data_IF_417991258295
#
_entry.id   IF_417991258295
#
_cell.length_a   1.000
_cell.length_b   1.000
_cell.length_c   1.000
_cell.angle_alpha   90.00
_cell.angle_beta   90.00
_cell.angle_gamma   90.00
#
_symmetry.space_group_name_H-M   'P 1'
#
loop_
_entity.id
_entity.type
_entity.pdbx_description
1 polymer ?
#
# COMPACT_ATOMS: atom_id res chain seq x y z
N UNK A 1 -29.31 -14.15 -10.63
CA UNK A 1 -29.59 -13.18 -9.79
C UNK A 1 -30.23 -11.79 -10.78
N UNK A 2 -30.55 -10.90 -10.36
CA UNK A 2 -30.96 -9.55 -10.87
C UNK A 2 -30.02 -8.17 -10.01
N UNK A 3 -30.26 -6.84 -11.18
CA UNK A 3 -29.83 -5.90 -10.03
C UNK A 3 -30.99 -4.80 -10.15
N UNK A 4 -31.34 -4.07 -9.46
CA UNK A 4 -32.03 -3.51 -8.90
C UNK A 4 -31.27 -2.29 -8.77
N UNK A 5 -32.21 -1.16 -9.09
CA UNK A 5 -31.85 0.21 -9.15
C UNK A 5 -32.94 1.08 -8.11
N UNK A 6 -32.33 1.34 -7.50
CA UNK A 6 -32.71 1.63 -5.68
C UNK A 6 -32.56 3.40 -5.32
N UNK A 7 -33.21 3.94 -4.60
CA UNK A 7 -33.08 4.96 -4.13
C UNK A 7 -32.99 4.85 -2.51
N UNK A 8 -31.27 5.23 -2.53
CA UNK A 8 -30.89 4.90 -1.00
C UNK A 8 -30.86 6.32 -0.18
N UNK A 9 -30.97 5.88 1.07
CA UNK A 9 -30.80 6.93 2.16
C UNK A 9 -30.70 8.04 1.77
N UNK A 10 -31.43 9.18 2.00
CA UNK A 10 -30.85 10.80 1.41
C UNK A 10 -31.53 11.36 -0.50
N UNK A 11 -31.92 10.05 -0.88
CA UNK A 11 -32.54 10.36 -2.00
C UNK A 11 -31.34 9.77 -3.49
N UNK A 12 -30.11 9.53 -2.83
CA UNK A 12 -29.20 9.13 -3.58
C UNK A 12 -30.25 7.59 -5.22
N UNK A 13 -29.17 7.68 -5.93
CA UNK A 13 -29.80 6.59 -6.94
C UNK A 13 -29.01 5.58 -6.55
N UNK A 14 -28.80 4.62 -6.61
CA UNK A 14 -27.97 3.27 -6.13
C UNK A 14 -28.40 1.96 -7.11
N UNK A 15 -27.52 1.07 -6.98
CA UNK A 15 -27.84 0.06 -7.71
C UNK A 15 -26.90 -1.58 -6.68
N UNK A 16 -28.05 -2.28 -6.54
CA UNK A 16 -27.72 -3.36 -5.52
C UNK A 16 -28.04 -4.72 -6.01
N UNK A 17 -27.74 -5.52 -6.13
CA UNK A 17 -27.13 -7.13 -6.20
C UNK A 17 -28.92 -7.66 -5.77
N UNK A 18 -29.63 -8.26 -6.34
CA UNK A 18 -31.15 -9.12 -5.81
C UNK A 18 -31.07 -10.47 -5.69
N UNK A 19 -30.65 -11.00 -4.63
CA UNK A 19 -30.19 -12.61 -4.93
C UNK A 19 -31.27 -13.38 -4.43
N UNK A 20 -32.61 -13.26 -3.96
CA UNK A 20 -33.44 -14.24 -3.23
C UNK A 20 -34.64 -13.41 -3.33
N UNK A 21 -35.89 -13.78 -3.47
CA UNK A 21 -37.46 -12.88 -3.39
C UNK A 21 -37.84 -14.36 -2.77
N UNK A 22 -38.55 -13.90 -1.26
CA UNK A 22 -39.27 -14.79 -1.00
C UNK A 22 -40.89 -13.77 -0.44
N UNK A 23 -41.87 -15.13 0.00
CA UNK A 23 -43.44 -14.01 0.23
C UNK A 23 -42.97 -12.90 1.23
N UNK A 24 -42.28 -13.04 2.32
CA UNK A 24 -42.03 -11.99 3.57
C UNK A 24 -40.60 -11.07 3.02
N UNK A 25 -39.72 -11.40 2.62
CA UNK A 25 -38.33 -11.03 2.42
C UNK A 25 -37.69 -10.84 1.31
N UNK A 26 -37.13 -9.90 1.19
CA UNK A 26 -35.88 -9.88 0.23
C UNK A 26 -34.75 -9.81 0.13
N UNK A 27 -33.58 -10.57 -0.25
CA UNK A 27 -32.12 -10.61 -0.06
C UNK A 27 -31.55 -10.06 -1.08
N UNK A 28 -31.12 -8.79 -0.72
CA UNK A 28 -30.32 -8.04 -1.52
C UNK A 28 -28.62 -8.06 -1.19
N UNK A 29 -27.81 -7.60 -1.84
CA UNK A 29 -26.24 -7.37 -1.63
C UNK A 29 -26.06 -5.74 -2.07
N UNK A 30 -25.55 -4.89 -1.03
CA UNK A 30 -24.89 -3.66 -1.86
C UNK A 30 -23.87 -3.47 -1.66
N UNK A 31 -23.20 -3.41 -3.20
CA UNK A 31 -21.77 -3.44 -3.54
C UNK A 31 -21.03 -1.98 -2.45
N UNK A 32 -21.45 -1.52 -2.16
CA UNK A 32 -20.66 -0.30 -0.83
C UNK A 32 -20.72 -1.15 0.35
N UNK A 33 -21.41 -1.88 1.04
CA UNK A 33 -21.53 -2.45 1.95
C UNK A 33 -20.81 -3.81 1.93
N UNK A 34 -20.93 -4.65 0.61
CA UNK A 34 -20.22 -5.93 0.37
C UNK A 34 -20.97 -6.79 1.21
N UNK A 35 -22.01 -6.65 1.95
CA UNK A 35 -22.55 -8.21 2.64
C UNK A 35 -24.09 -7.81 1.96
N UNK A 36 -24.19 -9.45 2.07
CA UNK A 36 -25.60 -9.91 1.82
C UNK A 36 -26.95 -9.26 3.14
N UNK A 37 -27.46 -8.13 2.78
CA UNK A 37 -28.72 -7.82 3.68
C UNK A 37 -30.41 -8.48 3.51
N UNK A 38 -30.65 -8.62 4.62
CA UNK A 38 -32.30 -8.99 4.28
C UNK A 38 -33.33 -7.92 4.76
N UNK A 39 -34.17 -7.98 3.96
CA UNK A 39 -34.83 -6.65 4.21
C UNK A 39 -36.18 -7.45 3.58
N UNK A 40 -37.69 -6.69 4.56
CA UNK A 40 -38.89 -6.79 4.43
C UNK A 40 -39.41 -6.41 3.09
N UNK A 41 -40.30 -7.28 2.58
CA UNK A 41 -40.81 -7.18 1.09
C UNK A 41 -41.26 -5.97 0.87
N UNK A 42 -42.05 -5.27 1.98
CA UNK A 42 -42.72 -3.88 1.85
C UNK A 42 -41.24 -2.64 1.61
N UNK A 43 -40.21 -2.65 2.87
CA UNK A 43 -39.11 -2.07 3.21
C UNK A 43 -38.13 -2.00 1.67
N UNK A 44 -37.90 -2.63 0.93
CA UNK A 44 -37.50 -3.42 -0.30
C UNK A 44 -38.59 -2.47 -1.11
N UNK A 45 -39.63 -2.55 -1.24
CA UNK A 45 -40.74 -1.99 -2.28
C UNK A 45 -40.15 -0.37 -2.41
N UNK A 46 -40.79 -0.07 -0.41
CA UNK A 46 -40.49 1.64 -0.24
C UNK A 46 -39.15 2.22 -1.70
N UNK A 47 -37.75 1.43 -1.52
CA UNK A 47 -36.42 2.04 -2.11
C UNK A 47 -36.72 1.57 -3.53
N UNK A 48 -37.52 0.95 -3.98
CA UNK A 48 -37.53 0.46 -5.57
C UNK A 48 -38.28 1.54 -6.43
N UNK A 49 -37.28 1.68 -7.52
CA UNK A 49 -37.99 2.32 -8.56
C UNK A 49 -38.87 2.13 -9.39
N UNK A 50 -38.74 0.66 -9.70
CA UNK A 50 -39.44 -0.12 -10.62
C UNK A 50 -38.29 -0.95 -11.63
N UNK A 51 -37.19 -0.32 -11.63
CA UNK A 51 -36.32 -0.59 -12.41
C UNK A 51 -35.51 -1.77 -12.03
N UNK A 52 -35.58 -2.97 -12.91
CA UNK A 52 -34.78 -3.97 -12.92
C UNK A 52 -34.21 -4.32 -14.18
N UNK A 53 -32.67 -4.86 -13.78
CA UNK A 53 -31.42 -5.65 -15.03
C UNK A 53 -31.53 -6.67 -14.91
N UNK A 54 -32.08 -7.56 -16.09
CA UNK A 54 -32.16 -9.25 -15.66
C UNK A 54 -31.08 -9.24 -16.64
N UNK A 55 -30.24 -10.40 -16.57
CA UNK A 55 -29.22 -10.98 -17.21
C UNK A 55 -29.31 -12.70 -16.84
N UNK A 56 -29.00 -13.00 -18.18
CA UNK A 56 -28.61 -14.52 -18.46
C UNK A 56 -28.08 -14.59 -19.07
N UNK A 57 -26.31 -15.34 -18.98
CA UNK A 57 -25.39 -16.01 -19.98
C UNK A 57 -25.95 -16.60 -21.24
N UNK A 58 -24.83 -16.04 -22.22
CA UNK A 58 -25.63 -16.72 -24.01
C UNK A 58 -24.41 -17.92 -24.23
N UNK A 59 -24.85 -18.35 -25.09
CA UNK A 59 -24.03 -19.39 -25.38
C UNK A 59 -22.62 -19.32 -26.03
N UNK A 60 -22.51 -17.67 -26.20
CA UNK A 60 -20.68 -17.09 -26.14
C UNK A 60 -19.98 -17.06 -24.94
N UNK A 61 -21.13 -17.19 -23.70
CA UNK A 61 -20.12 -16.49 -22.39
C UNK A 61 -19.60 -18.00 -21.58
N UNK A 62 -17.91 -17.39 -21.63
CA UNK A 62 -17.59 -18.12 -20.73
C UNK A 62 -17.00 -17.68 -19.37
N UNK A 63 -17.27 -18.10 -18.69
CA UNK A 63 -16.65 -18.10 -17.43
C UNK A 63 -14.95 -17.55 -17.50
N UNK A 64 -14.48 -16.29 -16.86
CA UNK A 64 -13.24 -16.25 -16.75
C UNK A 64 -12.95 -15.72 -15.43
N UNK A 65 -11.77 -16.06 -14.91
CA UNK A 65 -10.89 -15.56 -13.68
C UNK A 65 -9.86 -14.38 -14.02
N UNK A 66 -10.04 -13.28 -14.21
CA UNK A 66 -9.18 -12.84 -14.78
C UNK A 66 -8.47 -11.72 -13.38
N UNK A 67 -8.44 -12.12 -12.37
CA UNK A 67 -7.90 -11.72 -11.33
C UNK A 67 -6.58 -11.73 -11.51
N UNK A 68 -5.85 -10.49 -12.04
CA UNK A 68 -4.50 -10.25 -11.43
C UNK A 68 -4.17 -10.19 -10.31
N UNK A 69 -3.09 -10.98 -9.46
CA UNK A 69 -2.74 -10.62 -7.82
C UNK A 69 -2.35 -9.55 -8.17
N UNK A 70 -2.36 -9.06 -6.58
CA UNK A 70 -1.98 -7.10 -6.56
C UNK A 70 -0.41 -7.39 -6.82
N UNK A 71 0.61 -8.45 -6.06
CA UNK A 71 2.10 -8.26 -6.32
C UNK A 71 2.07 -8.36 -7.45
N UNK A 72 1.86 -9.36 -9.27
CA UNK A 72 1.73 -9.27 -10.35
C UNK A 72 2.01 -7.77 -10.81
N UNK A 73 0.75 -7.27 -10.42
CA UNK A 73 0.83 -5.45 -10.83
C UNK A 73 1.33 -4.67 -10.59
N UNK A 74 1.82 -5.07 -9.40
CA UNK A 74 3.02 -4.51 -8.77
C UNK A 74 4.23 -4.47 -9.13
N UNK A 75 5.08 -5.48 -9.41
CA UNK A 75 6.82 -6.13 -9.77
C UNK A 75 6.18 -5.79 -11.74
N UNK A 76 5.17 -5.83 -12.19
CA UNK A 76 4.71 -5.23 -13.59
C UNK A 76 5.53 -3.51 -13.51
N UNK A 77 4.32 -2.86 -12.40
CA UNK A 77 4.83 -1.62 -12.58
C UNK A 77 6.17 -0.70 -11.68
N UNK A 78 6.78 -1.99 -11.03
CA UNK A 78 8.22 -1.55 -10.70
C UNK A 78 9.82 -1.90 -11.18
N UNK A 79 8.93 -3.19 -13.10
CA UNK A 79 9.77 -3.56 -13.98
C UNK A 79 10.94 -2.17 -14.26
N UNK A 80 9.98 -1.53 -14.74
CA UNK A 80 10.86 -0.25 -15.76
C UNK A 80 11.99 0.53 -14.87
N UNK A 81 11.90 0.61 -13.55
CA UNK A 81 12.55 1.35 -12.45
C UNK A 81 13.75 0.68 -11.65
N UNK A 82 13.95 -0.51 -11.90
CA UNK A 82 15.07 -1.64 -11.53
C UNK A 82 15.83 -1.61 -10.96
N UNK A 83 16.67 -0.17 -12.26
CA UNK A 83 17.75 0.48 -12.00
C UNK A 83 18.04 2.13 -10.68
N UNK A 84 16.92 2.72 -10.85
CA UNK A 84 16.68 3.57 -9.75
C UNK A 84 16.07 2.96 -8.45
N UNK A 85 16.18 1.25 -8.09
CA UNK A 85 15.59 0.77 -7.19
C UNK A 85 16.86 -0.06 -6.33
N UNK A 86 17.47 -0.38 -7.54
CA UNK A 86 18.95 -0.59 -7.51
C UNK A 86 20.06 0.68 -6.56
N UNK A 87 19.98 1.50 -6.84
CA UNK A 87 20.57 2.76 -6.95
C UNK A 87 20.14 3.00 -5.72
N UNK A 88 18.92 3.17 -5.36
CA UNK A 88 18.21 3.51 -3.85
C UNK A 88 18.56 2.47 -2.62
N UNK A 89 18.67 1.17 -3.50
CA UNK A 89 18.92 -0.06 -2.65
C UNK A 89 20.47 -0.29 -2.13
N UNK A 90 21.70 0.05 -2.83
CA UNK A 90 22.85 0.58 -2.61
C UNK A 90 23.16 1.33 -1.80
N UNK A 91 22.52 2.73 -2.46
CA UNK A 91 22.73 3.88 -1.47
C UNK A 91 22.38 3.96 -0.03
N UNK A 92 21.28 2.28 0.64
CA UNK A 92 20.51 2.72 2.20
C UNK A 92 21.54 1.80 2.27
N UNK A 93 22.16 0.99 1.92
CA UNK A 93 23.26 0.28 2.58
C UNK A 93 24.59 1.18 2.65
N UNK A 94 25.06 1.33 1.56
CA UNK A 94 26.00 2.49 1.88
C UNK A 94 25.86 3.16 3.79
N UNK A 95 24.73 4.34 3.10
CA UNK A 95 24.28 4.75 4.14
C UNK A 95 24.23 4.47 5.63
N UNK A 96 23.76 3.30 5.33
CA UNK A 96 23.86 2.12 7.12
C UNK A 96 25.14 2.24 7.34
N UNK A 97 26.32 1.79 6.76
CA UNK A 97 27.48 1.14 7.01
C UNK A 97 28.23 2.73 7.85
N UNK A 98 28.11 3.26 6.80
CA UNK A 98 28.37 4.67 7.66
C UNK A 98 27.91 4.91 8.65
N UNK A 99 26.57 5.06 8.77
CA UNK A 99 26.07 5.51 10.28
C UNK A 99 26.79 4.30 11.23
N UNK A 100 26.69 2.97 10.94
CA UNK A 100 27.76 2.19 12.12
C UNK A 100 29.23 2.63 12.30
N UNK A 101 29.80 3.84 11.82
CA UNK A 101 30.79 4.09 11.83
C UNK A 101 31.12 4.93 12.93
N UNK A 102 30.17 5.66 13.20
CA UNK A 102 29.89 6.46 14.26
C UNK A 102 29.95 5.76 15.59
N UNK A 103 29.54 4.43 16.08
CA UNK A 103 29.61 3.31 16.79
C UNK A 103 31.28 2.89 17.22
N UNK A 104 31.92 2.48 15.83
CA UNK A 104 33.02 2.57 16.17
C UNK A 104 33.84 3.82 16.61
N UNK A 105 33.90 5.35 15.94
CA UNK A 105 34.38 6.01 16.42
C UNK A 105 34.16 6.55 18.00
N UNK A 106 33.27 6.01 18.59
CA UNK A 106 33.08 6.61 19.85
C UNK A 106 33.82 5.57 20.68
N UNK A 107 33.60 3.96 20.51
CA UNK A 107 34.47 3.09 21.08
C UNK A 107 35.97 3.85 20.99
N UNK A 108 36.77 4.15 19.89
CA UNK A 108 37.83 4.53 19.76
C UNK A 108 38.23 5.50 20.68
N UNK A 109 37.33 6.68 20.86
CA UNK A 109 37.82 7.29 21.22
C UNK A 109 37.79 7.22 23.12
N UNK A 110 36.78 6.47 23.56
CA UNK A 110 36.67 5.87 24.72
C UNK A 110 37.85 5.01 25.15
N UNK A 111 37.98 4.14 24.28
CA UNK A 111 39.27 2.96 24.60
C UNK A 111 40.81 3.51 24.43
N UNK A 112 41.11 4.62 23.33
CA UNK A 112 42.50 4.76 22.70
C UNK A 112 42.65 6.09 23.30
N UNK A 113 41.68 7.17 23.18
CA UNK A 113 41.68 8.82 22.88
C UNK A 113 41.48 8.72 24.48
N UNK A 114 40.80 8.84 25.56
CA UNK A 114 40.59 9.36 26.84
C UNK A 114 41.85 8.41 27.63
N UNK A 115 42.11 6.93 27.20
CA UNK A 115 43.03 6.45 27.83
C UNK A 115 44.29 7.03 27.75
N UNK A 116 45.00 7.00 26.45
CA UNK A 116 46.44 7.56 26.31
C UNK A 116 46.33 8.87 26.36
N UNK A 117 45.32 9.78 26.52
CA UNK A 117 45.41 11.44 26.17
C UNK A 117 46.09 12.00 24.92
N UNK A 118 45.82 10.94 23.71
CA UNK A 118 46.47 11.03 22.23
C UNK A 118 45.70 12.54 21.84
N UNK A 119 45.65 13.50 21.47
CA UNK A 119 45.19 14.61 21.04
C UNK A 119 45.50 14.55 19.60
N UNK A 120 46.25 14.09 18.68
CA UNK A 120 46.42 13.77 17.27
C UNK A 120 45.83 12.60 16.72
N UNK A 121 45.67 11.41 17.82
CA UNK A 121 44.44 10.77 17.01
C UNK A 121 43.38 11.12 17.55
N UNK A 122 42.92 11.62 18.20
CA UNK A 122 41.49 12.82 18.32
C UNK A 122 41.48 13.37 17.50
N UNK A 123 42.67 14.55 17.02
CA UNK A 123 42.14 14.76 15.67
C UNK A 123 41.91 14.33 14.97
N UNK A 124 42.49 13.41 14.25
CA UNK A 124 42.75 12.34 12.96
C UNK A 124 41.53 12.20 12.92
N UNK A 125 41.16 11.43 13.99
CA UNK A 125 39.78 10.25 13.83
C UNK A 125 38.81 11.66 13.63
N UNK A 126 38.27 12.39 14.07
CA UNK A 126 37.56 13.94 14.26
C UNK A 126 37.36 14.11 12.74
N UNK A 127 38.61 14.23 12.24
CA UNK A 127 38.75 14.43 11.00
C UNK A 127 37.70 13.74 9.74
N UNK A 128 38.08 12.49 10.14
CA UNK A 128 37.70 11.26 9.16
C UNK A 128 36.13 11.47 9.47
N UNK A 129 35.68 11.39 11.05
CA UNK A 129 34.04 11.40 10.66
C UNK A 129 33.51 12.35 10.58
N UNK A 130 34.02 13.52 10.52
CA UNK A 130 33.48 14.83 9.50
C UNK A 130 32.86 14.44 8.15
N UNK A 131 34.12 13.77 7.67
CA UNK A 131 34.58 13.53 6.04
C UNK A 131 33.19 12.29 6.16
N UNK A 132 33.06 11.57 7.05
CA UNK A 132 32.07 10.02 6.70
C UNK A 132 30.50 10.86 6.55
N UNK A 133 30.41 11.73 7.98
CA UNK A 133 29.06 12.56 7.93
C UNK A 133 28.98 13.42 6.71
N UNK A 134 29.98 14.03 6.63
CA UNK A 134 29.23 14.58 4.97
C UNK A 134 28.98 14.02 4.10
N UNK A 135 29.75 12.90 3.67
CA UNK A 135 29.44 11.73 2.50
C UNK A 135 28.22 11.36 3.05
N UNK A 136 28.01 11.11 4.26
CA UNK A 136 26.80 10.36 4.61
C UNK A 136 25.48 11.01 4.31
N UNK A 137 25.67 12.59 4.63
CA UNK A 137 24.27 13.59 4.42
C UNK A 137 24.25 13.76 2.67
N UNK A 138 25.03 13.97 1.95
CA UNK A 138 25.27 13.84 0.35
C UNK A 138 24.47 12.55 -0.21
N UNK A 139 24.66 11.05 0.34
CA UNK A 139 24.29 9.99 -0.27
C UNK A 139 22.80 10.52 0.18
N UNK A 140 22.38 10.69 1.60
CA UNK A 140 21.15 10.54 2.30
C UNK A 140 20.18 11.85 1.07
N UNK A 141 20.83 12.99 0.36
CA UNK A 141 20.02 13.76 -0.36
C UNK A 141 19.54 13.33 -1.63
N UNK A 142 20.63 12.34 -2.09
CA UNK A 142 20.47 11.90 -4.00
C UNK A 142 19.71 10.62 -3.61
N UNK A 143 19.77 9.89 -2.79
CA UNK A 143 18.82 9.14 -2.25
C UNK A 143 17.38 9.50 -2.34
N UNK A 144 17.04 10.59 -1.74
CA UNK A 144 15.78 11.09 -1.86
C UNK A 144 15.02 12.47 -2.62
N UNK A 145 16.31 12.53 -3.57
CA UNK A 145 15.85 13.02 -4.65
C UNK A 145 15.36 12.06 -6.12
#
# INVERSE_FOLDING_TARGET
PAIAHVIADGGLHHFVVLYRVRKTSVTIMDPAIGRRVRLSTEAFRDMWTGVLLLLAPNDTFRPGNRQTPAWKRFRELARPHKAVLAQALLGAAVYTLLGLSTSIYIQKITDFVLVEGNLNLLNLLSIGMLLLLALQVFIGVLKNL
#
